data_IF_905470789292
#
_entry.id   IF_905470789292
#
_cell.length_a   1.000
_cell.length_b   1.000
_cell.length_c   1.000
_cell.angle_alpha   90.00
_cell.angle_beta   90.00
_cell.angle_gamma   90.00
#
_symmetry.space_group_name_H-M   'P 1'
#
loop_
_entity.id
_entity.type
_entity.pdbx_description
1 polymer ?
#
# COMPACT_ATOMS: atom_id res chain seq x y z
N UNK A 1 -39.45 20.59 -54.56
CA UNK A 1 -38.29 20.92 -55.40
C UNK A 1 -38.35 19.46 -55.22
N UNK A 2 -37.47 18.86 -56.34
CA UNK A 2 -35.81 18.36 -56.92
C UNK A 2 -35.09 18.37 -56.27
N UNK A 3 -34.09 17.11 -55.94
CA UNK A 3 -34.39 15.57 -56.69
C UNK A 3 -34.18 14.68 -55.78
N UNK A 4 -34.52 13.36 -56.22
CA UNK A 4 -34.26 12.22 -57.12
C UNK A 4 -32.99 11.95 -57.69
N UNK A 5 -32.95 10.38 -57.70
CA UNK A 5 -31.90 9.28 -58.26
C UNK A 5 -30.89 9.00 -57.42
N UNK A 6 -30.37 7.98 -56.83
CA UNK A 6 -30.84 6.12 -57.33
C UNK A 6 -29.35 5.60 -58.19
N UNK A 7 -28.90 4.85 -57.86
CA UNK A 7 -28.39 3.08 -57.94
C UNK A 7 -27.63 2.48 -57.35
N UNK A 8 -28.01 1.51 -56.88
CA UNK A 8 -27.96 0.28 -57.56
C UNK A 8 -27.09 -0.55 -58.49
N UNK A 9 -27.05 -2.10 -58.24
CA UNK A 9 -25.99 -2.79 -58.76
C UNK A 9 -25.09 -3.44 -57.55
N UNK A 10 -24.32 -5.12 -57.13
CA UNK A 10 -25.49 -6.41 -57.71
C UNK A 10 -24.63 -7.28 -56.88
N UNK A 11 -25.16 -8.65 -56.81
CA UNK A 11 -24.96 -9.41 -56.36
C UNK A 11 -23.68 -10.16 -56.98
N UNK A 12 -22.94 -11.15 -56.52
CA UNK A 12 -22.48 -12.42 -57.03
C UNK A 12 -22.13 -13.60 -55.56
N UNK A 13 -22.09 -14.67 -55.79
CA UNK A 13 -22.38 -15.92 -55.10
C UNK A 13 -20.39 -16.48 -55.21
N UNK A 14 -20.44 -17.18 -54.48
CA UNK A 14 -19.05 -18.26 -54.80
C UNK A 14 -19.49 -19.57 -53.44
N UNK A 15 -19.63 -20.77 -53.72
CA UNK A 15 -19.62 -22.03 -52.69
C UNK A 15 -18.87 -22.95 -52.95
N UNK A 16 -17.93 -23.58 -51.90
CA UNK A 16 -17.19 -24.71 -51.65
C UNK A 16 -16.88 -25.05 -50.62
N UNK A 17 -16.88 -26.01 -49.36
CA UNK A 17 -16.57 -26.98 -49.65
C UNK A 17 -15.50 -27.95 -49.60
N UNK A 18 -14.76 -28.70 -49.26
CA UNK A 18 -15.47 -29.64 -47.91
C UNK A 18 -14.28 -30.16 -47.28
N UNK A 19 -14.43 -30.63 -46.17
CA UNK A 19 -13.64 -32.22 -45.77
C UNK A 19 -12.92 -31.58 -45.00
N UNK A 20 -11.95 -32.88 -44.21
CA UNK A 20 -12.31 -33.56 -43.13
C UNK A 20 -11.09 -34.57 -42.38
N UNK A 21 -11.85 -34.64 -41.08
CA UNK A 21 -10.38 -35.63 -40.15
C UNK A 21 -10.01 -34.72 -38.81
N UNK A 22 -10.46 -35.11 -37.48
CA UNK A 22 -9.95 -36.08 -36.66
C UNK A 22 -8.36 -36.88 -36.41
N UNK A 23 -7.78 -36.77 -35.92
CA UNK A 23 -8.47 -37.04 -34.40
C UNK A 23 -6.99 -36.69 -33.22
N UNK A 24 -7.79 -37.19 -31.95
CA UNK A 24 -6.73 -37.28 -30.31
C UNK A 24 -5.21 -37.00 -30.59
N UNK A 25 -5.00 -36.19 -29.87
CA UNK A 25 -4.53 -37.01 -27.94
C UNK A 25 -4.07 -35.54 -27.43
N UNK A 26 -4.02 -36.18 -26.30
CA UNK A 26 -4.14 -35.74 -24.50
C UNK A 26 -2.62 -34.98 -24.72
N UNK A 27 -2.65 -33.69 -23.76
CA UNK A 27 -2.46 -33.56 -22.85
C UNK A 27 -3.20 -32.38 -21.56
N UNK A 28 -3.18 -32.39 -20.22
CA UNK A 28 -3.91 -31.39 -19.35
C UNK A 28 -3.12 -29.98 -19.70
N UNK A 29 -3.84 -28.86 -19.33
CA UNK A 29 -3.73 -27.41 -19.50
C UNK A 29 -3.48 -27.25 -18.31
N UNK A 30 -2.27 -27.16 -18.01
CA UNK A 30 -1.45 -26.66 -16.91
C UNK A 30 -0.94 -25.52 -17.51
N UNK A 31 -1.58 -24.40 -17.27
CA UNK A 31 -1.54 -22.60 -17.44
C UNK A 31 -1.36 -21.84 -16.14
N UNK A 32 0.53 -22.67 -15.70
CA UNK A 32 1.37 -22.03 -15.08
C UNK A 32 1.84 -20.58 -16.13
N UNK A 33 0.74 -19.35 -15.42
CA UNK A 33 0.61 -18.28 -15.71
C UNK A 33 1.98 -17.88 -15.48
N UNK A 34 2.77 -17.71 -17.21
CA UNK A 34 4.13 -17.41 -16.91
C UNK A 34 3.95 -15.14 -16.61
N UNK A 35 5.26 -15.46 -15.51
CA UNK A 35 5.24 -13.89 -15.29
C UNK A 35 5.64 -13.26 -16.40
N UNK A 36 4.53 -11.90 -16.90
CA UNK A 36 4.39 -11.14 -17.78
C UNK A 36 5.94 -10.34 -18.47
N UNK A 37 5.83 -10.82 -19.68
CA UNK A 37 7.21 -10.14 -20.53
C UNK A 37 7.10 -8.82 -21.10
N UNK A 38 7.99 -7.81 -20.93
CA UNK A 38 7.60 -6.84 -20.89
C UNK A 38 7.42 -6.18 -22.24
N UNK A 39 6.32 -6.08 -22.47
CA UNK A 39 5.87 -5.48 -23.48
C UNK A 39 4.98 -5.26 -24.26
N UNK A 40 3.80 -5.81 -23.27
CA UNK A 40 2.09 -5.66 -23.63
C UNK A 40 1.76 -4.36 -22.67
N UNK A 41 0.39 -3.60 -23.24
CA UNK A 41 -0.48 -2.66 -22.91
C UNK A 41 -0.02 -1.79 -21.37
N UNK A 42 0.66 -1.02 -21.49
CA UNK A 42 1.92 -0.90 -20.13
C UNK A 42 0.69 0.31 -19.66
N UNK A 43 0.06 0.13 -18.33
CA UNK A 43 -0.12 0.85 -17.45
C UNK A 43 0.66 2.00 -17.04
N UNK A 44 0.21 3.39 -17.79
CA UNK A 44 1.37 4.72 -17.58
C UNK A 44 1.94 4.99 -16.24
N UNK A 45 1.44 4.89 -15.32
CA UNK A 45 1.45 4.82 -14.04
C UNK A 45 3.14 3.86 -13.66
N UNK A 46 3.42 3.06 -14.61
CA UNK A 46 4.37 2.21 -14.28
C UNK A 46 5.74 2.85 -14.73
N UNK A 47 5.99 3.80 -15.50
CA UNK A 47 7.01 4.68 -15.78
C UNK A 47 7.56 5.71 -14.77
N UNK A 48 8.71 5.24 -13.58
CA UNK A 48 8.55 6.41 -12.34
C UNK A 48 7.48 6.68 -11.23
N UNK A 49 7.79 7.49 -9.95
CA UNK A 49 9.39 7.84 -9.51
C UNK A 49 9.36 7.02 -8.02
N UNK A 50 10.68 7.19 -7.46
CA UNK A 50 10.90 7.84 -6.26
C UNK A 50 11.96 9.05 -6.57
N UNK A 51 12.29 10.31 -6.17
CA UNK A 51 13.76 10.30 -5.50
C UNK A 51 14.21 12.06 -4.45
N UNK A 52 14.35 11.33 -2.91
CA UNK A 52 14.66 12.37 -2.49
C UNK A 52 15.57 12.15 -1.15
N UNK A 53 16.94 12.44 -1.29
CA UNK A 53 18.20 13.03 -0.23
C UNK A 53 19.75 12.57 -0.68
N UNK A 54 20.08 15.02 -1.24
CA UNK A 54 21.13 14.67 -2.05
C UNK A 54 22.75 14.49 -1.22
N UNK A 55 22.94 16.31 -1.49
CA UNK A 55 24.34 16.46 -1.44
C UNK A 55 24.83 17.96 -0.03
N UNK A 56 25.86 17.87 -0.30
CA UNK A 56 26.86 18.96 0.52
C UNK A 56 26.04 20.61 0.04
N UNK A 57 25.10 20.91 -0.79
CA UNK A 57 24.33 21.95 -1.08
C UNK A 57 22.76 21.87 -0.57
N UNK A 58 22.56 21.38 0.33
CA UNK A 58 21.30 21.51 0.99
C UNK A 58 19.58 20.92 -0.03
N UNK A 59 20.03 19.62 -0.06
CA UNK A 59 19.39 19.23 -1.43
C UNK A 59 18.84 17.36 -1.96
N UNK A 60 18.06 16.78 -2.88
CA UNK A 60 17.24 15.87 -2.38
C UNK A 60 17.53 14.84 -3.38
N UNK A 61 18.41 13.28 -4.02
CA UNK A 61 18.42 12.25 -4.40
C UNK A 61 17.64 11.19 -3.42
N UNK A 62 16.95 9.96 -4.47
CA UNK A 62 17.02 8.96 -4.96
C UNK A 62 16.99 8.94 -5.95
N UNK A 63 17.86 8.28 -7.09
CA UNK A 63 17.72 8.04 -8.44
C UNK A 63 17.48 6.90 -8.87
N UNK A 64 15.89 7.07 -10.17
CA UNK A 64 16.02 5.49 -10.42
C UNK A 64 16.75 5.54 -11.70
N UNK A 65 17.55 4.30 -11.59
CA UNK A 65 18.03 3.39 -12.69
C UNK A 65 17.84 2.44 -12.36
N UNK A 66 17.77 1.26 -13.44
CA UNK A 66 17.52 0.10 -13.37
C UNK A 66 17.86 -0.81 -11.76
N UNK A 67 17.20 -1.22 -11.13
CA UNK A 67 17.33 -1.82 -9.64
C UNK A 67 18.54 -3.16 -9.77
N UNK A 68 19.61 -2.91 -10.33
CA UNK A 68 21.25 -3.34 -9.57
C UNK A 68 20.70 -3.73 -8.23
N UNK A 69 21.60 -4.73 -7.68
CA UNK A 69 21.59 -4.61 -6.03
C UNK A 69 23.07 -3.96 -5.41
N UNK A 70 22.92 -3.16 -4.30
CA UNK A 70 24.37 -3.38 -3.43
C UNK A 70 24.09 -3.31 -2.42
N UNK A 71 25.16 -4.81 -2.37
CA UNK A 71 25.15 -5.39 -1.01
C UNK A 71 25.42 -5.67 0.38
N UNK A 72 26.41 -4.03 0.49
CA UNK A 72 26.42 -3.31 1.78
C UNK A 72 26.57 -1.78 1.15
N UNK A 73 26.24 -0.98 2.51
CA UNK A 73 25.68 -0.19 3.15
C UNK A 73 26.98 0.57 4.27
N UNK A 74 28.17 1.31 4.00
CA UNK A 74 28.80 1.91 5.05
C UNK A 74 28.87 2.27 6.32
N UNK A 75 29.32 2.63 7.43
CA UNK A 75 29.03 3.33 8.85
C UNK A 75 28.94 4.11 8.65
N UNK A 76 28.48 5.49 9.00
CA UNK A 76 28.52 6.62 9.44
C UNK A 76 27.46 7.81 9.47
N UNK A 77 26.75 7.50 8.17
CA UNK A 77 25.10 8.36 8.25
C UNK A 77 24.19 8.07 9.23
N UNK A 78 23.63 8.76 9.77
CA UNK A 78 22.96 8.54 10.79
C UNK A 78 21.74 9.02 10.15
N UNK A 79 21.45 8.26 8.95
CA UNK A 79 19.96 7.42 9.15
C UNK A 79 19.50 7.30 10.51
N UNK A 80 18.15 7.60 10.56
CA UNK A 80 17.41 7.12 11.54
C UNK A 80 17.60 5.61 12.14
N UNK A 81 18.19 5.19 12.94
CA UNK A 81 18.61 3.48 13.53
C UNK A 81 16.99 3.33 13.73
N UNK A 82 16.66 2.13 13.35
CA UNK A 82 15.56 1.23 13.70
C UNK A 82 15.31 1.78 15.56
N UNK A 83 14.83 2.47 16.15
CA UNK A 83 14.35 2.53 17.17
C UNK A 83 13.38 1.42 17.74
N UNK A 84 13.23 0.39 18.04
CA UNK A 84 13.08 -0.66 18.64
C UNK A 84 13.49 -0.63 19.76
N UNK A 85 12.62 -0.55 21.04
CA UNK A 85 13.05 -0.77 22.49
C UNK A 85 13.74 -1.61 22.68
N UNK A 86 14.64 -1.82 23.53
CA UNK A 86 15.37 -3.36 23.87
C UNK A 86 14.33 -4.43 24.60
N UNK A 87 14.74 -5.53 23.42
CA UNK A 87 13.60 -6.69 23.69
C UNK A 87 12.57 -6.59 23.19
N UNK A 88 11.74 -5.39 22.40
CA UNK A 88 10.36 -5.17 22.55
C UNK A 88 9.57 -6.41 21.36
N UNK A 89 10.39 -7.10 20.86
CA UNK A 89 10.06 -8.70 19.63
C UNK A 89 10.18 -9.90 20.63
N UNK A 90 11.19 -9.84 21.80
CA UNK A 90 11.77 -10.70 22.18
C UNK A 90 10.66 -11.83 22.55
N UNK A 91 9.42 -11.71 23.39
CA UNK A 91 8.47 -12.35 23.17
C UNK A 91 8.11 -13.20 22.36
N UNK A 92 7.78 -12.69 20.94
CA UNK A 92 7.54 -13.28 19.87
C UNK A 92 8.48 -14.07 18.98
N UNK A 93 9.65 -13.54 19.29
CA UNK A 93 10.99 -14.77 18.65
C UNK A 93 10.46 -16.35 19.06
N UNK A 94 10.97 -17.42 18.57
CA UNK A 94 10.78 -18.74 18.00
C UNK A 94 8.96 -19.19 17.98
N UNK A 95 8.05 -18.17 17.95
CA UNK A 95 7.33 -18.35 18.03
C UNK A 95 6.44 -18.20 16.26
N UNK A 96 5.50 -19.40 15.85
CA UNK A 96 4.53 -18.99 14.54
C UNK A 96 3.45 -19.57 14.34
N UNK A 97 3.15 -19.12 12.65
CA UNK A 97 1.89 -18.88 13.01
C UNK A 97 0.81 -18.09 13.55
N UNK A 98 -0.40 -18.71 14.03
CA UNK A 98 -1.33 -18.05 14.96
C UNK A 98 -0.21 -17.52 16.38
N UNK A 99 0.07 -18.48 17.63
CA UNK A 99 1.16 -18.28 17.92
C UNK A 99 1.56 -16.45 18.14
N UNK A 100 2.13 -17.07 17.16
CA UNK A 100 3.34 -15.41 16.16
C UNK A 100 2.38 -14.18 16.44
N UNK A 101 1.45 -14.27 15.64
CA UNK A 101 0.31 -13.07 15.44
C UNK A 101 -0.52 -12.91 16.47
N UNK A 102 -0.58 -13.68 17.41
CA UNK A 102 -1.65 -13.19 18.80
C UNK A 102 -0.28 -12.70 19.80
N UNK A 103 0.77 -13.16 19.39
CA UNK A 103 2.36 -12.67 20.43
C UNK A 103 2.39 -11.38 19.53
N UNK A 104 2.48 -10.97 18.07
CA UNK A 104 2.63 -9.85 18.21
C UNK A 104 1.55 -8.66 18.18
N UNK A 105 0.21 -9.05 18.37
CA UNK A 105 -0.73 -8.28 18.65
C UNK A 105 -0.92 -7.99 19.73
N UNK A 106 -0.25 -8.70 20.53
CA UNK A 106 -0.57 -8.33 22.40
C UNK A 106 0.82 -6.97 22.22
N UNK A 107 2.47 -7.34 21.76
CA UNK A 107 3.40 -6.29 21.78
C UNK A 107 3.01 -5.26 21.33
N UNK A 108 2.16 -4.95 20.08
CA UNK A 108 1.00 -3.71 19.67
C UNK A 108 0.45 -3.30 20.34
N UNK A 109 0.12 -4.13 20.77
CA UNK A 109 -2.03 -3.04 21.97
C UNK A 109 -1.12 -3.27 23.41
N UNK A 110 -0.67 -3.91 23.83
CA UNK A 110 -0.20 -3.12 25.13
C UNK A 110 0.77 -2.17 25.43
N UNK A 111 0.12 -0.92 25.96
CA UNK A 111 0.84 0.50 26.61
C UNK A 111 0.29 1.22 25.52
N UNK A 112 -0.22 0.41 24.48
CA UNK A 112 -0.33 1.88 23.03
C UNK A 112 -1.25 3.16 23.72
N UNK A 113 -0.93 4.17 23.35
CA UNK A 113 -1.58 5.36 23.17
C UNK A 113 -2.43 5.96 22.09
N UNK A 114 -3.62 6.18 22.50
CA UNK A 114 -4.86 6.50 21.05
C UNK A 114 -5.27 7.71 21.54
N UNK A 115 -4.55 8.56 20.07
CA UNK A 115 -4.87 10.17 19.88
C UNK A 115 -6.50 10.60 19.82
N UNK A 116 -6.58 11.44 20.26
CA UNK A 116 -8.10 11.92 19.93
C UNK A 116 -8.17 12.31 18.31
N UNK A 117 -9.15 12.08 17.65
CA UNK A 117 -9.06 12.43 16.08
C UNK A 117 -8.87 13.52 16.24
N UNK A 118 -9.38 14.80 16.48
CA UNK A 118 -8.97 16.11 16.44
C UNK A 118 -9.16 16.86 17.79
N UNK A 119 -8.39 17.90 18.56
CA UNK A 119 -8.07 18.70 19.88
C UNK A 119 -8.08 19.85 19.42
N UNK A 120 -7.93 20.45 20.66
CA UNK A 120 -7.35 21.87 21.22
C UNK A 120 -6.23 21.96 22.11
N UNK A 121 -6.68 21.37 22.88
CA UNK A 121 -5.82 20.94 24.09
C UNK A 121 -4.98 19.65 24.81
N UNK A 122 -4.71 19.15 23.56
CA UNK A 122 -3.54 18.03 23.17
C UNK A 122 -3.10 17.42 21.83
N UNK A 123 -2.14 17.12 21.74
CA UNK A 123 -2.04 16.57 20.43
C UNK A 123 -2.80 15.62 20.26
N UNK A 124 -3.10 15.48 18.53
CA UNK A 124 -4.33 14.98 17.95
C UNK A 124 -3.65 14.22 16.13
N UNK A 125 -4.72 13.64 16.06
CA UNK A 125 -4.08 13.00 14.49
C UNK A 125 -3.41 13.87 13.46
N UNK A 126 -3.93 15.25 13.62
CA UNK A 126 -3.54 16.05 12.32
C UNK A 126 -1.69 16.15 13.40
N UNK A 127 -1.32 16.61 14.32
CA UNK A 127 -0.16 16.69 14.83
C UNK A 127 1.11 15.53 14.81
N UNK A 128 0.11 13.91 14.71
CA UNK A 128 0.82 12.72 14.43
C UNK A 128 1.09 12.89 12.70
N UNK A 129 -0.05 13.33 12.06
CA UNK A 129 0.51 13.36 10.45
C UNK A 129 1.67 14.00 9.92
N UNK A 130 1.12 15.75 10.62
CA UNK A 130 2.29 16.11 10.57
C UNK A 130 3.80 16.21 10.40
N UNK A 131 4.30 15.22 11.88
CA UNK A 131 5.69 15.14 11.83
C UNK A 131 5.82 13.38 11.40
N UNK A 132 4.96 12.89 11.59
CA UNK A 132 4.98 11.39 10.55
C UNK A 132 5.12 11.52 9.54
N UNK A 133 4.21 12.09 8.55
CA UNK A 133 4.61 12.31 7.17
C UNK A 133 5.13 13.59 6.55
N UNK A 134 5.60 14.06 7.36
CA UNK A 134 6.40 15.37 6.79
C UNK A 134 7.44 15.21 5.66
N UNK A 135 7.46 16.15 4.82
CA UNK A 135 7.83 16.09 3.09
C UNK A 135 9.35 16.48 3.93
N UNK A 136 10.33 15.33 3.04
CA UNK A 136 11.83 15.21 3.96
C UNK A 136 12.30 16.73 2.79
N UNK A 137 11.92 17.50 2.14
CA UNK A 137 12.38 18.38 1.03
C UNK A 137 12.22 19.93 1.79
N UNK A 138 10.83 19.67 2.58
CA UNK A 138 10.25 21.26 3.57
C UNK A 138 9.76 20.62 4.21
N UNK A 139 10.52 20.99 5.67
CA UNK A 139 10.03 20.85 6.94
C UNK A 139 8.32 21.32 7.34
N UNK A 140 8.14 22.37 6.55
CA UNK A 140 6.96 22.94 6.30
C UNK A 140 5.65 22.28 5.67
N UNK A 141 5.74 21.57 4.76
CA UNK A 141 4.84 20.53 4.71
C UNK A 141 4.89 19.18 4.73
N UNK A 142 3.81 18.33 4.44
CA UNK A 142 3.71 17.22 4.57
C UNK A 142 3.95 16.61 2.93
N UNK A 143 4.42 15.21 2.85
CA UNK A 143 4.16 14.39 1.80
C UNK A 143 2.90 13.19 1.42
N UNK A 144 2.24 13.56 0.12
CA UNK A 144 1.05 13.13 0.06
C UNK A 144 1.33 11.59 -0.59
N UNK A 145 0.98 10.81 0.39
CA UNK A 145 1.29 9.17 0.48
C UNK A 145 0.70 8.82 -1.17
N UNK A 146 -0.32 9.06 -1.85
CA UNK A 146 -0.65 8.66 -3.59
C UNK A 146 -0.48 9.42 -4.61
N UNK A 147 0.03 10.91 -4.64
CA UNK A 147 0.18 11.90 -4.96
C UNK A 147 1.75 12.32 -5.15
N UNK A 148 2.58 11.76 -4.25
CA UNK A 148 3.89 11.66 -4.29
C UNK A 148 4.45 13.33 -4.29
N UNK A 149 3.63 14.20 -3.21
CA UNK A 149 4.08 15.53 -3.74
C UNK A 149 3.81 16.36 -2.71
N UNK A 150 4.56 17.16 -1.82
CA UNK A 150 4.63 17.60 -0.81
C UNK A 150 3.32 19.32 -0.81
N UNK A 151 2.54 19.17 -0.06
CA UNK A 151 1.97 20.44 0.65
C UNK A 151 2.24 21.03 2.25
N UNK A 152 1.97 22.37 1.99
CA UNK A 152 1.54 22.67 3.14
C UNK A 152 1.19 22.15 4.52
N UNK A 153 1.73 22.23 5.59
CA UNK A 153 1.31 21.44 6.48
C UNK A 153 -0.41 22.36 7.27
N UNK A 154 -0.05 23.43 7.26
CA UNK A 154 -1.60 23.86 7.74
C UNK A 154 -2.26 24.18 6.27
N UNK A 155 -1.94 23.85 5.14
CA UNK A 155 -2.94 23.62 3.89
C UNK A 155 -3.91 22.19 4.00
N UNK A 156 -4.87 22.23 5.45
CA UNK A 156 -5.44 21.05 5.65
C UNK A 156 -7.07 21.37 5.42
N UNK A 157 -7.72 19.83 5.23
CA UNK A 157 -9.15 20.53 5.64
C UNK A 157 -10.09 19.06 5.60
N UNK A 158 -10.64 18.90 6.75
CA UNK A 158 -11.49 17.50 7.33
C UNK A 158 -12.38 17.01 6.17
N UNK A 159 -12.87 17.92 4.87
CA UNK A 159 -13.51 17.70 3.76
C UNK A 159 -12.98 16.82 2.30
N UNK A 160 -13.47 17.46 1.34
CA UNK A 160 -12.81 17.00 -0.07
C UNK A 160 -12.66 18.43 -0.33
N UNK A 161 -11.57 18.61 -0.75
CA UNK A 161 -11.38 20.45 -1.11
C UNK A 161 -9.86 20.16 -2.16
N UNK A 162 -8.81 21.65 -1.98
CA UNK A 162 -7.82 21.50 -2.82
C UNK A 162 -6.84 21.10 -1.90
N UNK A 163 -6.89 20.69 -0.69
CA UNK A 163 -6.10 20.65 0.83
C UNK A 163 -5.58 18.96 0.64
N UNK A 164 -4.68 18.82 1.86
CA UNK A 164 -4.56 17.60 2.01
C UNK A 164 -5.95 17.06 2.96
N UNK A 165 -6.09 15.78 3.48
CA UNK A 165 -6.67 15.27 4.58
C UNK A 165 -6.25 14.54 4.85
N UNK A 166 -6.51 13.62 6.40
CA UNK A 166 -5.96 12.28 6.80
C UNK A 166 -7.03 11.40 6.18
N UNK A 167 -6.09 10.23 5.41
CA UNK A 167 -6.26 9.34 4.75
C UNK A 167 -6.37 7.80 5.95
N UNK A 168 -7.73 7.22 5.85
CA UNK A 168 -7.88 6.06 6.34
C UNK A 168 -7.35 5.06 5.55
N UNK A 169 -6.07 4.50 5.45
CA UNK A 169 -5.22 3.48 4.22
C UNK A 169 -6.37 2.31 4.61
N UNK A 170 -6.77 1.75 6.32
CA UNK A 170 -7.70 0.89 5.96
C UNK A 170 -9.07 1.64 6.00
N UNK A 171 -9.95 1.31 5.16
CA UNK A 171 -10.82 2.32 4.95
C UNK A 171 -12.18 2.04 6.00
N UNK A 172 -12.44 3.22 6.60
CA UNK A 172 -13.44 2.91 8.03
C UNK A 172 -14.76 1.74 7.62
N UNK A 173 -15.40 2.19 6.47
CA UNK A 173 -16.46 1.18 6.34
C UNK A 173 -16.22 -0.42 5.87
N UNK A 174 -14.97 -0.62 5.87
CA UNK A 174 -14.87 -2.54 6.10
C UNK A 174 -14.32 -2.67 7.44
N UNK A 175 -14.06 -1.86 8.37
CA UNK A 175 -13.72 -2.64 9.57
C UNK A 175 -14.80 -1.96 10.53
N UNK A 176 -15.80 -1.56 10.06
CA UNK A 176 -16.54 -0.89 10.84
C UNK A 176 -16.51 0.03 12.08
N UNK A 177 -15.66 0.99 11.92
CA UNK A 177 -14.45 2.18 12.90
C UNK A 177 -15.43 3.30 12.69
N UNK A 178 -15.17 4.31 13.10
CA UNK A 178 -15.71 5.57 13.27
C UNK A 178 -14.23 6.44 13.00
N UNK A 179 -14.55 6.99 13.96
CA UNK A 179 -13.00 8.49 14.14
C UNK A 179 -13.05 8.57 15.70
N UNK A 180 -13.48 6.76 16.68
CA UNK A 180 -13.31 7.29 18.13
C UNK A 180 -11.83 6.34 18.12
N UNK A 181 -11.43 6.38 19.64
CA UNK A 181 -10.17 6.30 19.98
C UNK A 181 -9.87 4.46 19.53
N UNK A 182 -8.97 4.62 18.87
CA UNK A 182 -8.75 2.54 18.06
C UNK A 182 -8.24 2.78 16.87
N UNK A 183 -8.61 2.23 16.12
CA UNK A 183 -8.48 1.94 14.48
C UNK A 183 -9.13 3.42 14.04
N UNK A 184 -9.90 4.20 14.32
CA UNK A 184 -10.48 5.84 13.53
C UNK A 184 -9.25 6.59 13.60
N UNK A 185 -8.23 6.35 14.20
CA UNK A 185 -6.96 7.30 15.38
C UNK A 185 -5.48 6.69 15.13
N UNK A 186 -5.40 5.43 14.55
CA UNK A 186 -3.84 5.14 14.60
C UNK A 186 -3.04 5.48 13.47
N UNK A 187 -1.86 6.16 13.95
CA UNK A 187 -0.94 6.52 13.18
C UNK A 187 -0.26 5.29 12.05
N UNK A 188 -0.25 4.40 12.48
CA UNK A 188 0.41 3.36 11.61
C UNK A 188 -0.68 2.60 10.41
N UNK A 189 -1.36 3.41 10.36
CA UNK A 189 -2.43 3.54 8.50
C UNK A 189 -3.15 4.57 8.28
N UNK A 190 -2.79 6.04 9.59
CA UNK A 190 -3.52 7.28 8.77
C UNK A 190 -2.34 8.05 8.44
N UNK A 191 -2.32 8.48 6.87
CA UNK A 191 -1.51 9.26 6.11
C UNK A 191 -1.86 10.19 5.39
N UNK A 192 -1.26 11.27 5.58
CA UNK A 192 -1.56 12.72 4.75
C UNK A 192 -1.71 12.29 3.39
N UNK A 193 -3.14 12.67 2.68
CA UNK A 193 -3.31 12.48 1.58
C UNK A 193 -4.07 13.85 0.57
N UNK A 194 -3.75 14.11 -0.56
CA UNK A 194 -4.37 14.79 -1.58
C UNK A 194 -5.83 14.61 -1.49
N UNK A 195 -6.82 15.64 -1.00
CA UNK A 195 -8.06 15.04 -0.32
C UNK A 195 -8.83 14.22 -1.85
N UNK A 196 -8.58 15.09 -2.80
CA UNK A 196 -9.51 14.72 -4.05
C UNK A 196 -9.06 12.98 -4.46
N UNK A 197 -8.03 13.02 -4.20
CA UNK A 197 -6.85 11.29 -4.53
C UNK A 197 -7.87 10.60 -3.34
N UNK A 198 -7.60 10.70 -2.08
CA UNK A 198 -8.51 9.81 -1.19
C UNK A 198 -9.78 10.10 -1.38
N UNK A 199 -10.84 11.01 -2.13
CA UNK A 199 -12.29 10.38 -2.34
C UNK A 199 -12.20 9.95 -3.58
N UNK A 200 -11.45 9.62 -4.59
CA UNK A 200 -11.05 8.58 -5.72
C UNK A 200 -10.29 7.24 -5.35
N UNK A 201 -9.76 7.32 -4.59
CA UNK A 201 -9.94 6.20 -3.27
C UNK A 201 -11.19 5.57 -3.07
N UNK A 202 -11.08 6.43 -2.33
CA UNK A 202 -13.01 6.41 -1.62
C UNK A 202 -12.60 4.70 -0.56
N UNK A 203 -13.42 3.80 -0.70
CA UNK A 203 -13.34 2.85 -0.21
C UNK A 203 -12.96 1.63 -0.97
N UNK A 204 -12.13 1.86 -1.65
CA UNK A 204 -11.34 0.72 -2.65
C UNK A 204 -11.04 -0.03 -2.13
N UNK A 205 -10.63 -1.64 -2.54
CA UNK A 205 -9.88 -2.73 -1.65
C UNK A 205 -8.33 -2.00 -2.51
N UNK A 206 -7.42 -2.54 -1.99
CA UNK A 206 -5.87 -2.66 -2.56
C UNK A 206 -5.91 -3.36 -3.49
N UNK A 207 -5.42 -3.62 -4.78
CA UNK A 207 -4.94 -4.55 -5.47
C UNK A 207 -4.13 -4.22 -6.78
N UNK A 208 -3.97 -4.80 -7.52
CA UNK A 208 -3.01 -4.23 -9.00
C UNK A 208 -4.59 -4.62 -9.96
N UNK A 209 -4.34 -3.12 -10.37
CA UNK A 209 -5.34 -3.07 -11.38
C UNK A 209 -4.52 -3.02 -13.02
N UNK A 210 -5.34 -3.66 -14.41
CA UNK A 210 -4.94 -3.87 -15.45
C UNK A 210 -5.52 -2.84 -15.73
N UNK A 211 -4.84 -1.48 -16.13
CA UNK A 211 -5.46 -0.28 -16.88
C UNK A 211 -5.06 1.22 -15.40
N UNK A 212 -5.40 2.10 -15.73
CA UNK A 212 -5.52 3.52 -14.70
C UNK A 212 -6.09 3.11 -13.48
N UNK A 213 -5.15 3.87 -12.52
CA UNK A 213 -5.78 3.51 -10.95
C UNK A 213 -7.15 4.38 -10.72
N UNK A 214 -7.87 4.68 -11.65
CA UNK A 214 -9.21 5.50 -11.77
C UNK A 214 -9.71 4.35 -12.06
N UNK A 215 -9.72 3.68 -13.06
CA UNK A 215 -10.42 2.48 -14.12
C UNK A 215 -11.09 1.91 -13.44
N UNK A 216 -10.95 1.24 -12.43
CA UNK A 216 -11.73 0.10 -11.32
C UNK A 216 -12.85 0.78 -10.42
N UNK A 217 -13.28 0.23 -9.69
CA UNK A 217 -14.45 0.42 -9.20
C UNK A 217 -14.66 -0.24 -7.71
N UNK A 218 -13.62 -1.58 -7.49
CA UNK A 218 -13.44 -2.31 -6.47
C UNK A 218 -12.30 -2.27 -6.21
N UNK A 219 -11.13 -2.26 -6.75
CA UNK A 219 -9.98 -1.70 -6.74
C UNK A 219 -9.00 -0.49 -6.81
N UNK A 220 -7.65 -0.13 -5.99
CA UNK A 220 -7.46 1.12 -5.67
C UNK A 220 -5.37 0.20 -6.44
N UNK A 221 -5.18 0.89 -6.61
CA UNK A 221 -3.18 0.54 -6.90
C UNK A 221 -2.70 1.76 -6.85
N UNK A 222 -2.09 2.14 -5.91
CA UNK A 222 -1.05 3.24 -4.99
C UNK A 222 0.39 3.17 -6.16
N UNK A 223 0.86 4.75 -5.78
CA UNK A 223 2.16 4.56 -6.42
C UNK A 223 3.04 3.22 -6.24
N UNK A 224 3.91 2.73 -7.19
CA UNK A 224 4.88 1.75 -7.28
C UNK A 224 5.65 1.77 -5.77
N UNK A 225 5.95 3.38 -5.41
CA UNK A 225 6.71 3.43 -4.43
C UNK A 225 5.99 3.71 -3.31
N UNK A 226 4.87 3.28 -2.69
CA UNK A 226 3.91 3.38 -2.07
C UNK A 226 3.00 1.79 -1.46
N UNK A 227 3.54 1.08 -2.66
CA UNK A 227 2.83 -0.30 -2.80
C UNK A 227 2.97 -1.01 -1.53
N UNK A 228 4.62 -0.88 -0.95
CA UNK A 228 4.93 -1.50 0.54
C UNK A 228 4.25 -0.57 1.58
N UNK A 229 4.48 0.39 1.79
CA UNK A 229 3.41 1.36 2.37
C UNK A 229 2.09 0.60 2.86
N UNK A 230 1.53 0.51 2.00
CA UNK A 230 0.09 0.07 2.08
C UNK A 230 0.22 -1.33 2.42
N UNK A 231 1.00 -2.03 1.66
CA UNK A 231 1.11 -3.48 2.23
C UNK A 231 1.09 -3.74 4.28
N UNK A 232 2.16 -2.75 4.41
CA UNK A 232 2.71 -3.13 5.79
C UNK A 232 1.74 -2.04 6.40
N UNK A 233 1.20 -0.94 6.00
CA UNK A 233 0.12 -0.73 7.04
C UNK A 233 -1.22 -1.82 6.77
N UNK A 234 -1.53 -1.95 5.78
CA UNK A 234 -2.68 -3.06 6.02
C UNK A 234 -2.55 -4.33 6.77
N UNK A 235 -1.11 -5.14 6.62
CA UNK A 235 -0.71 -5.84 7.62
C UNK A 235 -0.80 -6.10 9.15
N UNK A 236 -0.19 -4.26 9.33
CA UNK A 236 -0.16 -3.95 10.94
C UNK A 236 -1.81 -3.92 10.79
N UNK A 237 -3.26 -3.48 10.19
CA UNK A 237 -4.14 -3.51 10.83
C UNK A 237 -5.03 -4.45 10.97
N UNK A 238 -4.24 -5.56 10.17
CA UNK A 238 -5.00 -6.73 10.25
C UNK A 238 -4.48 -7.95 11.39
N UNK A 239 -3.36 -7.53 12.25
CA UNK A 239 -3.45 -8.22 13.21
C UNK A 239 -3.45 -7.15 14.43
N UNK A 240 -3.40 -5.70 13.86
CA UNK A 240 -3.46 -4.52 15.52
C UNK A 240 -5.12 -4.73 16.03
N UNK A 241 -5.80 -5.46 15.11
CA UNK A 241 -7.44 -5.17 15.41
C UNK A 241 -8.25 -6.29 15.18
N UNK A 242 -7.62 -7.31 15.12
CA UNK A 242 -8.24 -8.58 14.44
C UNK A 242 -8.92 -8.44 12.93
N UNK A 243 -8.29 -7.63 12.47
CA UNK A 243 -8.41 -7.44 11.00
C UNK A 243 -8.30 -8.75 9.90
N UNK A 244 -8.94 -8.93 8.52
CA UNK A 244 -8.96 -9.69 7.53
C UNK A 244 -8.41 -9.22 6.25
N UNK A 245 -7.42 -10.16 5.63
CA UNK A 245 -6.84 -9.96 4.38
C UNK A 245 -7.07 -11.37 3.60
N UNK A 246 -8.14 -11.15 2.81
CA UNK A 246 -7.95 -11.90 1.52
C UNK A 246 -8.17 -12.12 -0.14
N UNK A 247 -8.44 -12.62 -0.66
CA UNK A 247 -8.35 -12.57 -2.28
C UNK A 247 -9.98 -12.52 -2.24
N UNK A 248 -10.90 -12.24 -1.78
CA UNK A 248 -12.53 -12.35 -2.04
C UNK A 248 -12.46 -10.48 -2.45
N UNK A 249 -11.55 -9.60 -2.14
CA UNK A 249 -12.11 -8.62 -2.58
C UNK A 249 -13.15 -7.84 -2.20
N UNK A 250 -13.83 -8.43 -1.51
CA UNK A 250 -15.55 -8.03 -1.01
C UNK A 250 -15.16 -6.55 -0.42
N UNK A 251 -15.90 -6.36 -0.55
CA UNK A 251 -16.29 -4.63 0.28
C UNK A 251 -17.71 -5.11 1.32
N UNK A 252 -17.67 -5.28 2.50
CA UNK A 252 -18.02 -5.16 3.23
C UNK A 252 -17.62 -4.93 4.67
N UNK A 253 -18.90 -5.04 5.62
CA UNK A 253 -18.30 -4.69 7.25
C UNK A 253 -17.67 -5.48 7.63
N UNK A 254 -17.31 -6.71 7.30
CA UNK A 254 -16.41 -7.87 8.02
C UNK A 254 -15.31 -7.73 8.31
N UNK A 255 -14.76 -6.62 8.45
CA UNK A 255 -13.29 -6.42 8.69
C UNK A 255 -12.52 -7.08 7.43
N UNK A 256 -12.67 -7.18 6.50
CA UNK A 256 -11.55 -7.19 5.14
C UNK A 256 -11.62 -6.26 4.20
N UNK A 257 -9.91 -6.28 4.02
CA UNK A 257 -9.56 -5.20 3.17
C UNK A 257 -8.18 -5.32 2.36
N UNK A 258 -8.45 -5.24 1.28
CA UNK A 258 -7.01 -6.13 0.09
C UNK A 258 -6.80 -7.16 -0.28
N UNK A 259 -6.72 -7.59 -1.62
CA UNK A 259 -6.29 -8.73 -1.86
C UNK A 259 -5.02 -9.64 -1.72
N UNK A 260 -4.93 -10.22 -0.92
CA UNK A 260 -4.16 -11.08 -0.09
C UNK A 260 -2.10 -10.87 -1.11
N UNK A 261 -2.28 -11.43 -2.17
CA UNK A 261 -1.22 -12.17 -3.01
C UNK A 261 -0.93 -10.80 -3.52
N UNK A 262 -1.68 -10.16 -4.01
CA UNK A 262 -1.18 -8.47 -4.04
C UNK A 262 -0.22 -7.38 -3.26
N UNK A 263 -0.83 -8.00 -1.90
CA UNK A 263 0.13 -7.09 -1.17
C UNK A 263 1.11 -7.85 -0.77
N UNK A 264 1.26 -9.11 -0.92
CA UNK A 264 2.13 -9.93 -0.73
C UNK A 264 3.62 -9.33 -1.18
N UNK A 265 3.25 -9.56 -3.30
CA UNK A 265 3.94 -9.51 -4.28
C UNK A 265 4.23 -7.93 -3.54
N UNK A 266 3.41 -6.96 -3.18
CA UNK A 266 3.81 -5.50 -3.21
C UNK A 266 4.86 -4.68 -2.36
N UNK A 267 4.65 -5.82 -1.06
CA UNK A 267 5.65 -6.06 0.08
C UNK A 267 7.17 -6.26 -0.63
N UNK A 268 7.10 -7.13 -1.62
CA UNK A 268 8.85 -7.68 -1.98
C UNK A 268 8.74 -6.64 -3.46
N UNK A 269 7.72 -6.15 -3.84
CA UNK A 269 8.65 -5.08 -4.83
C UNK A 269 9.18 -3.50 -4.05
N UNK A 270 8.53 -3.04 -3.36
CA UNK A 270 8.79 -1.98 -2.64
C UNK A 270 9.40 -2.41 -1.36
N UNK A 271 10.49 -2.38 -0.86
CA UNK A 271 11.00 -3.27 0.59
C UNK A 271 11.35 -1.75 1.08
N UNK A 272 11.01 -2.06 1.82
CA UNK A 272 11.19 -1.10 3.38
C UNK A 272 11.83 0.02 3.44
N UNK A 273 11.77 1.50 3.47
CA UNK A 273 12.73 2.46 3.38
C UNK A 273 13.21 3.46 4.20
N UNK A 274 14.00 4.12 4.37
CA UNK A 274 14.47 5.13 5.56
C UNK A 274 13.45 6.17 5.51
N UNK A 275 12.28 6.27 4.96
CA UNK A 275 11.14 7.28 4.98
C UNK A 275 10.17 6.71 6.06
N UNK A 276 9.67 5.18 5.85
CA UNK A 276 9.31 4.45 6.49
C UNK A 276 9.55 4.22 8.18
N UNK A 277 10.76 3.99 7.61
CA UNK A 277 11.05 3.29 9.29
C UNK A 277 11.39 4.92 10.35
N UNK A 278 11.92 6.41 9.86
CA UNK A 278 11.37 7.77 10.44
C UNK A 278 10.45 7.37 10.48
N UNK A 279 8.94 7.27 9.64
CA UNK A 279 7.75 7.72 10.12
C UNK A 279 7.67 6.69 11.75
N UNK A 280 7.44 5.31 11.29
CA UNK A 280 7.43 4.35 12.50
C UNK A 280 8.11 4.58 13.93
N UNK A 281 9.70 5.44 13.86
CA UNK A 281 10.32 5.98 14.83
C UNK A 281 9.07 7.30 15.51
N UNK A 282 8.79 7.65 14.30
CA UNK A 282 7.81 9.31 15.06
C UNK A 282 6.35 8.79 15.44
N UNK A 283 6.11 7.80 15.13
CA UNK A 283 4.36 6.99 15.60
C UNK A 283 4.58 6.89 16.56
N UNK A 284 5.42 5.75 16.80
CA UNK A 284 5.95 5.56 18.78
C UNK A 284 6.10 6.68 19.17
N UNK A 285 6.65 7.62 18.45
CA UNK A 285 6.83 8.97 19.45
C UNK A 285 5.34 9.64 19.66
N UNK A 286 4.19 9.23 19.33
CA UNK A 286 2.84 9.86 19.76
C UNK A 286 2.70 8.44 20.43
N UNK A 287 2.42 7.18 19.56
CA UNK A 287 1.48 6.27 20.11
C UNK A 287 2.46 5.12 20.93
N UNK A 288 3.44 5.04 21.16
CA UNK A 288 4.22 4.09 21.79
C UNK A 288 3.92 2.73 21.55
N UNK A 289 3.77 2.01 20.48
CA UNK A 289 3.39 1.09 19.70
C UNK A 289 4.11 1.31 18.47
N UNK A 290 4.72 -0.19 17.35
CA UNK A 290 5.17 -0.09 16.53
C UNK A 290 4.85 -0.73 15.22
N UNK A 291 4.87 -0.61 14.33
CA UNK A 291 4.20 -1.98 12.99
C UNK A 291 5.78 -2.67 12.69
N UNK A 292 5.04 -4.03 12.88
CA UNK A 292 6.30 -5.07 13.22
C UNK A 292 6.36 -5.22 11.58
N UNK A 293 5.97 -5.25 10.53
CA UNK A 293 6.29 -5.19 9.18
C UNK A 293 7.03 -4.36 8.71
N UNK A 294 7.17 -2.85 9.42
CA UNK A 294 8.10 -1.83 8.77
C UNK A 294 9.40 -2.42 9.47
N UNK A 295 9.24 -2.98 10.34
CA UNK A 295 10.99 -3.03 11.39
C UNK A 295 11.33 -4.54 11.17
N UNK A 296 10.39 -5.50 10.83
CA UNK A 296 10.71 -6.65 10.89
C UNK A 296 10.34 -7.59 9.34
N UNK A 297 10.06 -6.55 8.09
CA UNK A 297 9.44 -6.85 7.27
C UNK A 297 9.42 -8.45 6.35
N UNK A 298 10.04 -9.52 6.73
CA UNK A 298 10.07 -10.94 6.56
C UNK A 298 8.86 -11.17 7.78
N UNK A 299 8.45 -10.75 8.41
CA UNK A 299 7.33 -11.48 9.52
C UNK A 299 5.87 -11.52 8.54
N UNK A 300 5.91 -10.28 7.43
CA UNK A 300 4.89 -10.74 6.70
C UNK A 300 4.71 -12.17 5.73
N UNK A 301 5.59 -12.78 5.38
CA UNK A 301 5.89 -14.27 5.34
C UNK A 301 5.50 -14.99 6.21
N UNK A 302 6.19 -14.97 7.68
CA UNK A 302 5.75 -15.95 8.74
C UNK A 302 4.29 -15.58 9.12
N UNK A 303 3.56 -14.57 9.06
CA UNK A 303 2.20 -13.88 9.56
C UNK A 303 1.18 -14.47 8.36
N UNK A 304 1.20 -13.84 7.17
CA UNK A 304 0.55 -14.07 5.79
C UNK A 304 0.69 -14.77 4.73
N UNK A 305 2.30 -15.32 4.55
CA UNK A 305 2.98 -16.15 3.56
C UNK A 305 3.25 -17.18 3.56
N UNK A 306 4.31 -17.84 2.94
CA UNK A 306 4.61 -19.25 3.26
C UNK A 306 5.52 -20.07 4.32
N UNK A 307 5.78 -19.11 5.15
CA UNK A 307 6.81 -19.01 6.02
C UNK A 307 5.84 -19.60 7.72
N UNK A 308 4.42 -19.50 7.56
CA UNK A 308 3.90 -19.94 8.87
C UNK A 308 4.13 -20.64 9.35
N UNK A 309 4.16 -21.94 9.13
CA UNK A 309 4.72 -23.14 9.66
C UNK A 309 6.26 -22.94 10.12
N UNK A 310 7.07 -22.53 10.04
CA UNK A 310 8.30 -21.83 10.47
C UNK A 310 8.41 -21.12 11.67
N UNK A 311 9.29 -20.86 12.77
CA UNK A 311 9.45 -20.19 13.89
C UNK A 311 10.23 -18.79 13.28
N UNK A 312 9.84 -18.29 13.32
CA UNK A 312 10.80 -17.03 13.28
C UNK A 312 11.63 -16.53 14.51
N UNK A 313 12.49 -15.68 14.24
CA UNK A 313 13.57 -15.40 14.89
C UNK A 313 13.84 -13.88 14.70
N UNK A 314 13.69 -13.06 16.01
CA UNK A 314 14.71 -11.88 15.86
C UNK A 314 16.63 -12.10 15.89
#
# INVERSE_FOLDING_TARGET
MKKILLLLLMFNFFLFSCDSGSSDDSAPDTDIEQPDQPGDDKNPDRENYLTPNVDSEGKIIVNYTPKEYVATVEEGQHMLSVRIPDSYYTSASTLKGNDLREELQEIISTGAIKLSYTSSSSYDVWDMCEAGDQNPADERQVWQIYTETGRAKNDHSAGVSDEWNREHVWAKSHGDFGTDKGAGTDGHHLRASYSKENSTRGNKNFGDVNGPRTSNTQFYEPPLSAKGDVARMIFYMAVRYDFKVDNSGVINKEARMGKLDDLLKWNELDPVDPYEIRRNNIIYGFQKNRNPFIDHPELVKYVFGDKKDAAWKE
#
